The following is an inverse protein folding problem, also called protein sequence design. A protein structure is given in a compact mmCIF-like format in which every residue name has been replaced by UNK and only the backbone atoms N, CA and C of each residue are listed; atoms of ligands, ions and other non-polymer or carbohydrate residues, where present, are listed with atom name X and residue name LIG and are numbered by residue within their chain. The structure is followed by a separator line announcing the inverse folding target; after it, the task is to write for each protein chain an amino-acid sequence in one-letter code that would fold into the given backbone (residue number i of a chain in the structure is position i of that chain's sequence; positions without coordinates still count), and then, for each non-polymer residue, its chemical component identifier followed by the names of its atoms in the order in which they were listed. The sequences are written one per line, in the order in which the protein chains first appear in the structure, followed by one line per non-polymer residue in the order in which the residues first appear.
data_IF_757029114540
#
_entry.id   IF_757029114540
#
_cell.length_a   1.000
_cell.length_b   1.000
_cell.length_c   1.000
_cell.angle_alpha   90.00
_cell.angle_beta   90.00
_cell.angle_gamma   90.00
#
_symmetry.space_group_name_H-M   'P 1'
#
loop_
_entity.id
_entity.type
_entity.pdbx_description
1 polymer ?
#
# COMPACT_ATOMS: atom_id res chain seq x y z
N UNK A 1 -14.14 -8.00 37.76
CA UNK A 1 -13.25 -9.01 36.64
C UNK A 1 -14.02 -9.85 36.49
N UNK A 2 -15.29 -10.17 35.68
CA UNK A 2 -16.26 -11.01 35.23
C UNK A 2 -15.17 -12.25 34.44
N UNK A 3 -15.63 -13.20 34.68
CA UNK A 3 -14.81 -14.95 34.66
C UNK A 3 -15.41 -14.92 33.30
N UNK A 4 -14.69 -15.55 32.35
CA UNK A 4 -14.50 -16.41 31.06
C UNK A 4 -16.01 -16.84 31.10
N UNK A 5 -16.48 -17.43 32.37
CA UNK A 5 -17.96 -18.36 32.42
C UNK A 5 -19.24 -17.66 32.23
N UNK A 6 -18.92 -16.04 32.46
CA UNK A 6 -20.34 -14.96 32.87
C UNK A 6 -20.15 -15.08 31.70
N UNK A 7 -18.90 -14.70 30.77
CA UNK A 7 -19.20 -13.89 29.28
C UNK A 7 -19.93 -14.99 28.43
N UNK A 8 -19.32 -16.44 28.30
CA UNK A 8 -20.10 -17.36 27.25
C UNK A 8 -21.62 -17.86 27.80
N UNK A 9 -21.90 -17.37 29.74
CA UNK A 9 -23.07 -17.47 29.85
C UNK A 9 -24.24 -16.29 29.08
N UNK A 10 -23.80 -15.30 28.93
CA UNK A 10 -24.34 -14.00 28.65
C UNK A 10 -24.70 -14.23 27.02
N UNK A 11 -23.80 -14.65 26.25
CA UNK A 11 -23.44 -14.99 24.91
C UNK A 11 -24.69 -16.08 24.23
N UNK A 12 -24.75 -16.79 25.20
CA UNK A 12 -25.98 -18.28 25.05
C UNK A 12 -27.45 -17.77 25.35
N UNK A 13 -27.72 -16.61 26.31
CA UNK A 13 -28.84 -15.85 26.32
C UNK A 13 -29.28 -14.93 25.07
N UNK A 14 -28.19 -14.33 24.44
CA UNK A 14 -28.48 -13.37 23.39
C UNK A 14 -28.94 -14.13 22.32
N UNK A 15 -28.50 -15.53 22.38
CA UNK A 15 -28.30 -16.37 20.97
C UNK A 15 -30.22 -16.88 21.10
N UNK A 16 -30.82 -16.89 21.86
CA UNK A 16 -32.31 -17.81 22.18
C UNK A 16 -33.50 -16.39 21.40
N UNK A 17 -33.28 -15.42 21.75
CA UNK A 17 -33.93 -14.79 21.22
C UNK A 17 -34.06 -14.26 19.85
N UNK A 18 -33.73 -14.48 18.89
CA UNK A 18 -33.52 -14.46 17.56
C UNK A 18 -34.54 -15.42 16.70
N UNK A 19 -35.18 -16.61 17.31
CA UNK A 19 -35.50 -17.38 16.63
C UNK A 19 -37.08 -17.29 15.87
N UNK A 20 -37.23 -16.29 16.32
CA UNK A 20 -38.65 -15.28 15.18
C UNK A 20 -38.63 -14.50 14.47
N UNK A 21 -37.92 -14.08 13.71
CA UNK A 21 -37.87 -13.54 13.10
C UNK A 21 -38.14 -13.97 11.33
N UNK A 22 -38.88 -13.80 10.91
CA UNK A 22 -39.69 -14.93 9.63
C UNK A 22 -38.52 -14.33 8.57
N UNK A 23 -38.66 -15.47 7.75
CA UNK A 23 -37.53 -15.16 6.77
C UNK A 23 -37.68 -14.22 5.83
N UNK A 24 -36.70 -12.92 6.21
CA UNK A 24 -36.55 -12.18 5.16
C UNK A 24 -35.05 -12.55 4.81
N UNK A 25 -34.91 -13.16 3.78
CA UNK A 25 -33.93 -13.57 2.59
C UNK A 25 -33.13 -12.36 3.09
N UNK A 26 -32.30 -11.95 3.49
CA UNK A 26 -31.12 -11.30 3.79
C UNK A 26 -30.24 -11.59 2.33
N UNK A 27 -30.58 -11.28 1.26
CA UNK A 27 -29.47 -10.87 0.02
C UNK A 27 -28.75 -10.26 -0.28
N UNK A 28 -27.75 -11.27 0.60
CA UNK A 28 -26.24 -11.03 0.28
C UNK A 28 -26.14 -10.35 -1.00
N UNK A 29 -26.44 -9.14 -1.33
CA UNK A 29 -26.15 -8.81 -2.59
C UNK A 29 -24.43 -8.45 -2.57
N UNK A 30 -23.60 -9.93 -2.68
CA UNK A 30 -22.40 -9.49 -3.12
C UNK A 30 -22.16 -8.71 -4.30
N UNK A 31 -22.23 -7.26 -4.16
CA UNK A 31 -21.94 -6.63 -5.54
C UNK A 31 -20.24 -6.92 -5.44
N UNK A 32 -19.90 -8.18 -5.87
CA UNK A 32 -18.58 -8.19 -6.30
C UNK A 32 -17.70 -7.70 -7.38
N UNK A 33 -18.31 -6.00 -7.63
CA UNK A 33 -17.55 -5.29 -8.34
C UNK A 33 -16.56 -4.96 -7.58
N UNK A 34 -15.65 -5.76 -8.24
CA UNK A 34 -13.75 -5.68 -7.49
C UNK A 34 -13.40 -4.71 -8.00
N UNK A 35 -13.49 -3.38 -6.66
CA UNK A 35 -12.80 -2.48 -6.38
C UNK A 35 -11.52 -2.57 -6.96
N UNK A 36 -11.45 -1.58 -7.90
CA UNK A 36 -10.25 -1.79 -8.56
C UNK A 36 -9.31 -0.10 -7.98
N UNK A 37 -8.23 -0.79 -7.35
CA UNK A 37 -7.05 0.10 -6.58
C UNK A 37 -6.72 1.32 -7.72
N UNK A 38 -6.81 2.38 -7.31
CA UNK A 38 -5.95 3.44 -8.50
C UNK A 38 -4.54 3.91 -7.79
N UNK A 39 -3.55 3.62 -8.17
CA UNK A 39 -2.22 3.98 -8.10
C UNK A 39 -1.28 5.07 -8.71
N UNK A 40 -0.48 5.80 -8.07
CA UNK A 40 0.25 6.87 -8.38
C UNK A 40 1.54 6.08 -8.39
N UNK A 41 2.71 6.12 -9.01
CA UNK A 41 4.01 5.85 -8.81
C UNK A 41 4.82 6.79 -9.04
N UNK A 42 6.01 7.15 -7.93
CA UNK A 42 6.95 8.42 -7.75
C UNK A 42 7.94 7.66 -7.70
N UNK A 43 8.55 8.12 -9.14
CA UNK A 43 9.83 7.61 -9.91
C UNK A 43 9.80 6.28 -10.87
N UNK A 44 9.98 6.25 -11.78
CA UNK A 44 9.63 5.52 -12.73
C UNK A 44 11.10 4.93 -13.18
N UNK A 45 12.36 5.48 -12.42
CA UNK A 45 13.48 4.28 -12.75
C UNK A 45 14.02 3.32 -12.86
N UNK A 46 14.60 2.67 -12.81
CA UNK A 46 15.24 1.38 -12.65
C UNK A 46 13.97 0.33 -11.86
N UNK A 47 13.97 0.52 -10.49
CA UNK A 47 13.51 0.18 -9.72
C UNK A 47 11.71 0.36 -9.49
N UNK A 48 11.18 1.57 -10.20
CA UNK A 48 10.19 2.06 -10.43
C UNK A 48 9.46 1.41 -11.36
N UNK A 49 10.09 1.06 -12.64
CA UNK A 49 10.04 0.21 -13.45
C UNK A 49 9.39 -1.31 -13.50
N UNK A 50 10.57 -1.88 -12.28
CA UNK A 50 10.21 -2.81 -12.21
C UNK A 50 8.48 -3.32 -11.45
N UNK A 51 8.28 -2.14 -10.52
CA UNK A 51 7.16 -1.81 -9.50
C UNK A 51 5.87 -1.94 -10.75
N UNK A 52 6.34 -0.85 -12.06
CA UNK A 52 5.43 -0.65 -12.81
C UNK A 52 4.96 -2.20 -13.35
N UNK A 53 6.06 -2.91 -13.64
CA UNK A 53 5.46 -4.26 -14.73
C UNK A 53 4.40 -5.10 -13.77
N UNK A 54 5.21 -5.08 -12.39
CA UNK A 54 4.55 -6.21 -11.72
C UNK A 54 2.92 -5.33 -11.22
N UNK A 55 2.66 -4.10 -11.24
CA UNK A 55 1.39 -3.65 -11.34
C UNK A 55 0.35 -4.12 -12.19
N UNK A 56 1.20 -3.71 -14.19
CA UNK A 56 0.65 -3.92 -15.08
C UNK A 56 -0.05 -5.57 -15.07
N UNK A 57 0.34 -6.52 -14.48
CA UNK A 57 0.13 -7.91 -15.08
C UNK A 57 -1.32 -8.06 -13.54
N UNK A 58 -1.72 -6.90 -13.34
CA UNK A 58 -2.77 -7.07 -12.46
C UNK A 58 -4.01 -6.65 -13.06
N UNK A 59 -5.33 -7.34 -12.75
CA UNK A 59 -7.04 -6.86 -13.29
C UNK A 59 -6.97 -6.00 -11.89
N UNK A 60 -6.51 -6.01 -10.78
CA UNK A 60 -7.69 -5.17 -9.97
C UNK A 60 -6.92 -3.82 -8.95
N UNK A 61 -5.91 -3.82 -10.12
CA UNK A 61 -4.85 -2.42 -9.71
C UNK A 61 -4.76 -1.24 -11.29
N UNK A 62 -5.10 -0.21 -10.76
CA UNK A 62 -4.84 0.85 -12.40
C UNK A 62 -3.59 1.86 -11.47
N UNK A 63 -3.08 2.21 -13.03
CA UNK A 63 -2.22 2.59 -12.88
C UNK A 63 -2.54 4.51 -13.04
N UNK A 64 -3.04 5.82 -12.19
CA UNK A 64 -3.59 6.51 -12.42
C UNK A 64 -2.86 7.62 -12.79
N UNK A 65 -1.72 7.67 -12.08
CA UNK A 65 -0.47 8.96 -12.20
C UNK A 65 0.94 8.59 -12.16
N UNK A 66 1.69 8.74 -13.14
CA UNK A 66 2.94 8.39 -12.74
C UNK A 66 3.93 10.06 -12.41
N UNK A 67 5.08 9.72 -11.94
CA UNK A 67 5.97 10.87 -11.06
C UNK A 67 7.67 10.67 -11.76
N UNK A 68 8.30 11.36 -12.71
CA UNK A 68 9.44 11.43 -12.55
C UNK A 68 9.65 12.89 -13.26
N UNK A 69 10.64 12.95 -13.09
CA UNK A 69 12.15 14.23 -13.57
C UNK A 69 12.26 14.16 -14.40
N UNK A 70 12.90 12.64 -15.52
CA UNK A 70 13.39 12.25 -16.40
C UNK A 70 12.57 12.12 -17.27
N UNK A 71 12.62 12.41 -18.54
CA UNK A 71 11.64 12.43 -19.68
C UNK A 71 11.34 11.40 -20.09
N UNK A 72 12.76 10.73 -20.09
CA UNK A 72 12.96 9.68 -21.29
C UNK A 72 12.33 8.17 -20.06
N UNK A 73 12.37 8.35 -18.62
CA UNK A 73 11.73 7.38 -17.92
C UNK A 73 10.07 7.32 -18.47
N UNK A 74 9.64 8.96 -17.93
CA UNK A 74 8.31 9.31 -18.63
C UNK A 74 7.91 8.31 -19.86
N UNK A 75 8.67 8.29 -21.00
CA UNK A 75 8.37 8.14 -22.25
C UNK A 75 8.58 6.40 -22.05
N UNK A 76 9.33 5.60 -21.39
CA UNK A 76 9.84 4.42 -21.51
C UNK A 76 8.43 3.77 -20.49
N UNK A 77 8.26 4.68 -20.03
CA UNK A 77 6.67 3.91 -18.69
C UNK A 77 5.36 4.04 -19.39
N UNK A 78 5.29 5.02 -19.90
CA UNK A 78 4.32 5.02 -20.85
C UNK A 78 4.43 3.76 -22.09
N UNK A 79 5.06 3.77 -22.85
CA UNK A 79 5.21 2.80 -23.57
C UNK A 79 4.85 1.30 -23.08
N UNK A 80 5.21 0.67 -21.84
CA UNK A 80 4.78 -0.13 -21.29
C UNK A 80 3.66 -0.38 -21.08
N UNK A 81 2.62 0.97 -20.40
CA UNK A 81 1.41 1.07 -19.97
C UNK A 81 0.57 0.86 -21.24
N UNK A 82 1.18 1.63 -22.54
CA UNK A 82 0.34 0.77 -23.65
C UNK A 82 0.56 -0.06 -24.09
N UNK A 83 1.84 -0.97 -24.03
CA UNK A 83 1.98 -1.91 -24.37
C UNK A 83 0.88 -3.71 -23.76
N UNK A 84 0.86 -2.98 -22.44
CA UNK A 84 -0.13 -3.74 -21.75
C UNK A 84 -1.72 -3.39 -21.56
N UNK A 85 -2.12 -2.61 -23.05
CA UNK A 85 -3.14 -2.36 -23.43
C UNK A 85 -4.20 -1.28 -22.11
N UNK A 86 -3.41 -1.09 -21.35
CA UNK A 86 -3.88 -0.24 -20.08
C UNK A 86 -4.02 1.26 -20.30
N UNK A 87 -5.35 1.82 -19.39
CA UNK A 87 -5.15 3.19 -20.03
C UNK A 87 -3.87 4.20 -19.71
N UNK A 88 -3.81 5.34 -20.66
CA UNK A 88 -2.58 5.88 -19.78
C UNK A 88 -3.11 7.24 -19.10
N UNK A 89 -1.78 7.12 -17.76
CA UNK A 89 -1.92 8.07 -16.63
C UNK A 89 -1.74 9.20 -16.90
N UNK A 90 -2.12 10.16 -15.92
CA UNK A 90 -1.57 11.51 -15.80
C UNK A 90 0.02 11.21 -16.20
N UNK A 91 0.56 12.23 -16.00
CA UNK A 91 2.28 12.36 -15.93
C UNK A 91 2.39 14.07 -15.43
N UNK A 92 3.14 13.95 -14.29
CA UNK A 92 3.94 14.97 -13.36
C UNK A 92 5.43 14.79 -13.93
N UNK A 93 5.76 15.99 -14.42
CA UNK A 93 7.54 16.03 -14.82
C UNK A 93 8.29 17.33 -14.58
N UNK A 94 7.47 18.25 -14.00
CA UNK A 94 7.65 19.81 -14.36
C UNK A 94 8.69 19.81 -13.33
N UNK A 95 9.29 18.87 -12.06
CA UNK A 95 10.19 19.46 -11.31
C UNK A 95 10.25 18.52 -10.37
N UNK A 96 10.96 18.48 -9.29
CA UNK A 96 11.24 17.11 -7.77
C UNK A 96 10.07 17.58 -7.13
N UNK A 97 9.84 18.53 -7.53
CA UNK A 97 8.38 19.09 -6.26
C UNK A 97 6.78 18.95 -6.61
N UNK A 98 6.77 18.16 -8.15
CA UNK A 98 5.65 17.89 -9.08
C UNK A 98 4.75 16.83 -8.83
N UNK A 99 5.74 15.99 -7.65
CA UNK A 99 5.30 14.69 -6.86
C UNK A 99 3.34 15.01 -5.97
N UNK A 100 3.92 16.78 -6.05
CA UNK A 100 2.66 17.01 -4.63
C UNK A 100 1.25 17.01 -5.38
N UNK A 101 1.50 17.81 -6.83
CA UNK A 101 0.34 17.80 -7.63
C UNK A 101 -0.01 16.36 -7.86
N UNK A 102 0.72 15.32 -7.79
CA UNK A 102 0.06 13.82 -8.40
C UNK A 102 -0.59 13.27 -6.84
N UNK A 103 -0.38 13.84 -5.89
CA UNK A 103 -0.63 13.47 -3.81
C UNK A 103 -2.35 14.37 -4.42
N UNK A 104 -2.06 15.25 -5.23
CA UNK A 104 -3.22 16.13 -4.52
C UNK A 104 -4.91 15.26 -5.30
N UNK A 105 -4.30 14.36 -6.34
CA UNK A 105 -5.54 13.35 -7.08
C UNK A 105 -6.08 12.96 -6.30
N UNK A 106 -7.82 13.14 -5.62
CA UNK A 106 -8.56 12.70 -5.40
C UNK A 106 -8.72 10.85 -5.65
N UNK A 107 -8.25 10.61 -6.87
CA UNK A 107 -8.65 9.52 -7.49
C UNK A 107 -7.64 8.39 -7.54
N UNK A 108 -6.41 8.97 -6.77
CA UNK A 108 -5.39 8.22 -6.24
C UNK A 108 -5.60 7.68 -4.69
N UNK A 109 -5.75 6.42 -4.56
CA UNK A 109 -5.86 5.57 -3.21
C UNK A 109 -4.57 5.57 -2.78
N UNK A 110 -3.40 4.81 -3.26
CA UNK A 110 -1.92 4.75 -2.64
C UNK A 110 -0.97 4.95 -3.75
N UNK A 111 0.27 5.43 -3.31
CA UNK A 111 1.27 5.64 -4.15
C UNK A 111 2.41 4.58 -3.35
N UNK A 112 3.36 4.44 -4.86
CA UNK A 112 4.42 3.68 -4.60
C UNK A 112 5.49 4.84 -4.82
N UNK A 113 6.96 4.67 -3.76
CA UNK A 113 7.39 5.53 -3.96
C UNK A 113 9.18 4.94 -4.35
N UNK A 114 9.64 5.05 -5.83
CA UNK A 114 11.20 4.53 -5.91
C UNK A 114 11.98 5.55 -6.18
N UNK A 115 12.16 6.64 -5.73
CA UNK A 115 13.52 7.81 -6.15
C UNK A 115 14.35 7.82 -5.30
N UNK A 116 15.42 8.48 -5.46
CA UNK A 116 16.74 8.32 -4.83
C UNK A 116 16.33 8.41 -3.09
N UNK A 117 17.34 7.85 -2.35
CA UNK A 117 16.88 7.85 -0.87
C UNK A 117 16.51 9.41 0.22
N UNK A 118 17.32 9.91 -0.47
CA UNK A 118 16.93 11.17 0.21
C UNK A 118 15.66 12.05 0.30
N UNK A 119 15.04 11.51 -1.19
CA UNK A 119 13.55 12.13 -1.08
C UNK A 119 12.55 10.99 -0.35
N UNK A 120 12.93 9.64 -0.14
CA UNK A 120 11.99 8.58 0.35
C UNK A 120 11.08 9.07 1.84
N UNK A 121 11.50 9.86 2.70
CA UNK A 121 11.08 10.24 4.17
C UNK A 121 10.49 11.06 3.68
N UNK A 122 10.59 12.29 2.85
CA UNK A 122 9.46 13.53 2.37
C UNK A 122 8.62 13.30 1.94
N UNK A 123 8.61 12.37 0.83
CA UNK A 123 7.89 12.16 -0.30
C UNK A 123 6.85 11.26 0.56
N UNK A 124 7.10 10.14 1.27
CA UNK A 124 6.58 9.37 2.07
C UNK A 124 5.56 10.01 3.32
N UNK A 125 6.14 11.28 3.98
CA UNK A 125 5.56 11.99 4.46
C UNK A 125 4.45 13.00 4.34
N UNK A 126 4.45 13.25 2.58
CA UNK A 126 3.87 14.36 2.02
C UNK A 126 2.82 13.27 1.68
N UNK A 127 2.97 11.66 0.80
CA UNK A 127 1.71 11.10 0.74
C UNK A 127 0.70 10.38 1.79
N UNK A 128 1.12 10.48 3.26
CA UNK A 128 0.25 9.89 4.18
C UNK A 128 -0.29 11.33 4.64
N UNK A 129 0.25 12.79 4.99
CA UNK A 129 -0.16 13.48 5.09
C UNK A 129 -1.63 13.83 3.97
N UNK A 130 -1.19 13.65 2.65
CA UNK A 130 -1.67 13.53 1.98
C UNK A 130 -3.39 12.63 1.68
N UNK A 131 -3.67 11.58 3.23
CA UNK A 131 -4.41 10.12 2.75
C UNK A 131 -4.11 9.36 2.18
N UNK A 132 -2.69 8.90 1.17
CA UNK A 132 -2.40 7.80 0.35
C UNK A 132 -1.67 7.20 0.78
N UNK A 133 -2.50 5.69 0.86
CA UNK A 133 -0.97 4.78 1.45
C UNK A 133 -0.27 4.47 1.20
N UNK A 134 0.78 4.08 1.52
CA UNK A 134 2.51 4.39 0.67
C UNK A 134 2.87 3.23 1.09
N UNK A 135 3.10 2.78 -0.45
CA UNK A 135 4.80 1.58 -0.37
C UNK A 135 5.95 2.64 -0.98
N UNK A 136 6.75 2.31 0.47
CA UNK A 136 7.86 3.57 -0.04
C UNK A 136 9.53 2.44 0.06
N UNK A 137 10.54 2.03 -1.11
CA UNK A 137 11.54 1.70 -0.97
C UNK A 137 12.29 1.68 -0.34
N UNK A 138 13.37 0.93 -0.30
CA UNK A 138 14.49 1.29 0.71
C UNK A 138 15.37 2.00 0.13
N UNK A 139 16.12 2.11 0.90
CA UNK A 139 15.91 2.94 2.70
C UNK A 139 15.02 3.90 2.79
N UNK A 140 14.11 3.27 3.81
CA UNK A 140 12.68 4.19 4.10
C UNK A 140 12.96 6.04 4.93
N UNK A 141 14.88 5.45 5.83
CA UNK A 141 15.23 6.38 6.11
C UNK A 141 16.77 6.92 6.07
N UNK A 142 17.01 7.78 6.10
CA UNK A 142 18.79 7.89 6.22
C UNK A 142 19.25 8.26 7.61
N UNK A 143 18.27 9.10 8.53
CA UNK A 143 18.91 9.16 10.05
C UNK A 143 17.30 8.77 10.86
N UNK A 144 17.96 8.98 12.17
CA UNK A 144 16.84 8.77 13.54
C UNK A 144 16.15 9.44 13.08
N UNK A 145 16.11 11.05 13.05
CA UNK A 145 14.86 11.47 13.18
C UNK A 145 13.84 11.49 12.04
N UNK A 146 14.22 11.14 10.59
CA UNK A 146 13.47 10.70 9.97
C UNK A 146 12.83 9.50 9.78
N UNK A 147 13.37 8.62 10.70
CA UNK A 147 12.58 7.44 10.81
C UNK A 147 11.71 7.46 11.86
N UNK A 148 11.80 8.59 13.13
CA UNK A 148 10.31 9.02 13.80
C UNK A 148 9.45 9.84 12.83
N UNK A 149 10.01 10.50 11.81
CA UNK A 149 9.00 11.40 11.57
C UNK A 149 8.35 10.62 10.58
N UNK A 150 8.48 9.39 10.13
CA UNK A 150 7.77 8.89 9.55
C UNK A 150 6.90 7.96 10.54
N UNK A 151 6.76 7.25 11.63
CA UNK A 151 6.36 6.84 12.87
C UNK A 151 5.43 7.70 13.53
N UNK A 152 5.86 8.97 13.36
CA UNK A 152 5.09 10.19 14.21
C UNK A 152 3.87 10.55 13.10
N UNK A 153 3.86 10.47 11.37
CA UNK A 153 3.35 11.20 10.71
C UNK A 153 2.50 9.97 10.42
N UNK A 154 2.28 8.87 10.80
CA UNK A 154 0.97 7.79 10.63
C UNK A 154 0.93 8.00 12.04
N UNK A 155 1.00 7.52 13.10
CA UNK A 155 0.23 7.72 14.01
C UNK A 155 -0.56 9.19 14.17
N UNK A 156 0.10 10.76 14.14
CA UNK A 156 -0.73 11.72 13.59
C UNK A 156 -1.98 11.30 12.79
N UNK A 157 -1.86 10.79 11.32
CA UNK A 157 -2.54 10.71 10.26
C UNK A 157 -3.35 9.12 9.96
N UNK A 158 -3.32 8.14 10.84
CA UNK A 158 -3.91 6.95 10.50
C UNK A 158 -3.36 6.54 9.46
N UNK A 159 -2.48 6.84 8.23
CA UNK A 159 -2.03 6.56 6.84
C UNK A 159 -1.19 5.81 6.88
N UNK A 160 -1.52 4.17 6.84
CA UNK A 160 -0.97 3.33 6.54
C UNK A 160 0.59 3.42 5.43
N UNK A 161 1.97 3.40 6.22
CA UNK A 161 3.02 3.32 5.21
C UNK A 161 3.57 1.48 5.23
N UNK A 162 4.19 1.15 3.87
CA UNK A 162 4.59 -0.47 4.25
C UNK A 162 6.19 0.41 3.38
N UNK A 163 7.49 -0.35 4.22
CA UNK A 163 8.66 -0.43 3.35
C UNK A 163 8.63 -1.90 2.29
N UNK A 164 8.99 -1.52 1.30
CA UNK A 164 9.24 -2.61 0.26
C UNK A 164 10.10 -3.54 -0.19
N UNK A 165 10.41 -4.07 1.22
CA UNK A 165 11.32 -4.58 0.94
C UNK A 165 10.99 -6.46 0.84
N UNK A 166 11.99 -6.52 -0.87
CA UNK A 166 11.52 -7.75 -0.68
C UNK A 166 12.65 -9.05 -0.67
N UNK A 167 13.82 -8.90 -0.07
CA UNK A 167 14.59 -10.08 0.68
C UNK A 167 13.24 -10.83 1.20
N UNK A 168 12.70 -9.95 2.37
CA UNK A 168 12.05 -10.24 3.52
C UNK A 168 10.96 -11.50 2.31
N UNK A 169 10.57 -11.74 1.33
CA UNK A 169 9.34 -12.98 0.66
C UNK A 169 10.70 -13.84 0.15
N UNK A 170 11.83 -13.98 -0.11
CA UNK A 170 12.88 -14.72 -0.46
C UNK A 170 11.93 -16.14 0.30
N UNK A 171 12.64 -17.50 -0.36
CA UNK A 171 12.58 -18.53 0.29
C UNK A 171 13.35 -19.00 1.34
N UNK A 172 14.97 -18.72 1.34
CA UNK A 172 15.39 -18.57 2.12
C UNK A 172 15.02 -18.08 3.52
N UNK A 173 15.17 -16.73 3.88
CA UNK A 173 14.54 -15.79 4.82
C UNK A 173 12.96 -16.33 5.26
N UNK A 174 11.92 -16.90 4.55
CA UNK A 174 10.92 -17.03 4.92
C UNK A 174 11.30 -18.83 6.00
N UNK A 175 12.36 -19.35 5.14
CA UNK A 175 12.61 -20.51 6.04
C UNK A 175 13.57 -20.00 7.19
N UNK A 176 14.49 -19.13 7.59
CA UNK A 176 15.36 -18.82 8.49
C UNK A 176 14.09 -18.39 9.58
N UNK A 177 13.28 -17.72 9.23
CA UNK A 177 12.05 -17.08 10.26
C UNK A 177 11.39 -18.31 10.56
N UNK A 178 11.16 -19.28 9.94
CA UNK A 178 10.24 -20.48 10.61
C UNK A 178 11.27 -20.78 11.48
N UNK A 179 12.44 -20.93 11.45
CA UNK A 179 13.44 -21.55 12.33
C UNK A 179 13.13 -20.65 13.69
N UNK A 180 13.23 -19.53 13.16
CA UNK A 180 13.38 -18.25 14.62
C UNK A 180 11.86 -18.48 15.21
N UNK A 181 10.89 -19.26 14.96
CA UNK A 181 9.54 -19.26 15.49
C UNK A 181 9.75 -20.80 16.08
N UNK A 182 10.42 -21.53 15.50
CA UNK A 182 10.55 -22.68 15.97
C UNK A 182 11.35 -22.93 17.42
N UNK A 183 12.44 -22.16 17.27
CA UNK A 183 13.14 -21.99 18.63
C UNK A 183 14.79 -22.51 18.18
N UNK A 184 14.63 -22.57 16.99
CA UNK A 184 16.06 -24.05 16.73
C UNK A 184 17.46 -23.21 16.63
N UNK A 185 17.37 -21.52 16.90
CA UNK A 185 18.42 -21.02 17.52
C UNK A 185 18.78 -20.61 18.79
N UNK A 186 18.15 -21.20 19.82
CA UNK A 186 17.86 -20.66 20.88
C UNK A 186 17.76 -19.47 21.35
N UNK A 187 18.02 -18.85 22.58
CA UNK A 187 17.31 -17.92 23.01
C UNK A 187 18.76 -17.04 22.85
#
# INVERSE_FOLDING_TARGET
MSSRRQCIKQSAIAGAGLSMIPNTTFGMVTNTQKDILKIGLIGVGLRGTNHLNNVLNRDDVNVTAICDIDPNRITIALDRISKAGKKKPKVFSKDEYDYRNLLELEEVDAVIISTPWLWHTRMAKDAMLAGKYTGLEVSAANTMEECWDLVNTHEQTGTHMMILENVNYRRDILAVLNMVKQDIFGE
#
